data_IF_779480412913
#
_entry.id   IF_779480412913
#
_cell.length_a   1.000
_cell.length_b   1.000
_cell.length_c   1.000
_cell.angle_alpha   90.00
_cell.angle_beta   90.00
_cell.angle_gamma   90.00
#
_symmetry.space_group_name_H-M   'P 1'
#
loop_
_entity.id
_entity.type
_entity.pdbx_description
1 polymer ?
#
# COMPACT_ATOMS: atom_id res chain seq x y z
N UNK A 1 5.58 12.74 -4.57
CA UNK A 1 6.77 13.02 -6.36
C UNK A 1 7.71 14.11 -6.32
N UNK A 2 7.85 15.00 -5.43
CA UNK A 2 8.63 16.27 -5.37
C UNK A 2 10.01 15.37 -4.50
N UNK A 3 9.78 14.48 -3.54
CA UNK A 3 11.04 13.97 -2.90
C UNK A 3 11.67 12.69 -3.75
N UNK A 4 10.24 12.01 -4.39
CA UNK A 4 11.21 11.41 -5.54
C UNK A 4 12.28 12.09 -6.08
N UNK A 5 11.91 12.94 -6.92
CA UNK A 5 12.73 13.82 -7.94
C UNK A 5 13.97 14.30 -7.09
N UNK A 6 14.09 14.23 -5.82
CA UNK A 6 15.45 14.72 -5.37
C UNK A 6 16.42 13.34 -5.52
N UNK A 7 16.22 12.01 -5.63
CA UNK A 7 17.36 11.22 -5.99
C UNK A 7 17.13 10.19 -4.96
N UNK A 8 17.34 10.29 -3.67
CA UNK A 8 17.44 9.44 -2.49
C UNK A 8 18.70 9.77 -1.50
N UNK A 9 18.94 8.86 -0.82
CA UNK A 9 18.94 7.70 -0.40
C UNK A 9 17.56 8.09 0.26
N UNK A 10 16.22 6.90 0.62
CA UNK A 10 14.87 7.09 1.61
C UNK A 10 15.59 5.72 2.55
N UNK A 11 15.37 6.04 3.37
CA UNK A 11 15.73 5.30 4.92
C UNK A 11 14.66 5.14 5.40
N UNK A 12 13.09 6.02 5.11
CA UNK A 12 11.91 5.07 6.21
C UNK A 12 10.77 5.67 5.26
N UNK A 13 9.61 5.31 6.11
CA UNK A 13 8.58 5.80 5.90
C UNK A 13 8.00 6.62 6.86
N UNK A 14 7.22 7.36 7.57
CA UNK A 14 6.66 8.06 8.52
C UNK A 14 4.84 7.63 8.53
N UNK A 15 4.45 7.20 8.82
CA UNK A 15 3.08 7.14 8.71
C UNK A 15 1.96 6.95 10.04
N UNK A 16 0.89 8.42 10.34
CA UNK A 16 -0.01 8.31 10.88
C UNK A 16 -1.24 7.86 10.69
N UNK A 17 -2.02 7.48 11.94
CA UNK A 17 -3.62 7.10 11.62
C UNK A 17 -4.28 8.13 12.30
N UNK A 18 -5.56 8.21 11.69
CA UNK A 18 -6.83 8.93 13.12
C UNK A 18 -7.40 10.00 11.86
N UNK A 19 -5.67 10.71 11.41
CA UNK A 19 -5.99 11.69 10.77
C UNK A 19 -5.26 12.48 9.06
N UNK A 20 -5.93 12.27 8.20
CA UNK A 20 -5.76 12.07 7.04
C UNK A 20 -4.86 13.50 6.70
N UNK A 21 -5.08 14.66 6.93
CA UNK A 21 -3.91 15.93 6.39
C UNK A 21 -4.51 15.79 5.11
N UNK A 22 -5.06 15.11 4.88
CA UNK A 22 -6.06 15.68 3.86
C UNK A 22 -7.20 16.94 3.92
N UNK A 23 -7.46 17.80 2.91
CA UNK A 23 -7.96 19.22 2.69
C UNK A 23 -7.51 20.18 3.69
N UNK A 24 -6.75 20.25 4.01
CA UNK A 24 -5.81 20.95 5.05
C UNK A 24 -5.19 22.23 4.78
N UNK A 25 -5.00 21.95 3.18
CA UNK A 25 -4.21 23.80 2.91
C UNK A 25 -2.59 23.87 3.19
N UNK A 26 -2.39 24.64 3.58
CA UNK A 26 -0.77 25.53 3.47
C UNK A 26 -0.02 24.76 4.96
N UNK A 27 -0.76 24.70 5.44
CA UNK A 27 -0.81 24.16 7.16
C UNK A 27 -0.63 22.92 7.29
N UNK A 28 -1.49 22.04 6.72
CA UNK A 28 -1.23 20.57 6.44
C UNK A 28 0.43 20.24 5.65
N UNK A 29 0.52 20.80 4.91
CA UNK A 29 1.89 20.66 3.89
C UNK A 29 3.05 21.25 4.84
N UNK A 30 2.83 22.06 5.77
CA UNK A 30 3.73 22.76 6.85
C UNK A 30 3.95 21.57 7.58
N UNK A 31 2.86 21.03 8.51
CA UNK A 31 2.84 19.70 9.35
C UNK A 31 3.30 18.95 8.63
N UNK A 32 3.28 18.09 7.63
CA UNK A 32 3.72 17.44 6.61
C UNK A 32 5.68 17.73 6.64
N UNK A 33 6.06 18.58 6.03
CA UNK A 33 7.35 18.76 6.42
C UNK A 33 7.68 18.62 7.71
N UNK A 34 7.08 19.41 8.72
CA UNK A 34 7.54 19.23 10.21
C UNK A 34 7.63 18.10 11.00
N UNK A 35 6.52 16.99 10.46
CA UNK A 35 6.83 15.65 10.77
C UNK A 35 8.31 15.01 9.99
N UNK A 36 8.36 15.30 8.72
CA UNK A 36 9.58 14.77 7.86
C UNK A 36 10.95 15.35 9.08
N UNK A 37 11.06 17.11 9.39
CA UNK A 37 12.04 17.24 9.69
C UNK A 37 12.65 16.51 11.05
N UNK A 38 11.19 16.34 11.90
CA UNK A 38 11.81 15.96 13.41
C UNK A 38 12.24 14.46 13.48
N UNK A 39 11.37 13.41 12.23
CA UNK A 39 11.76 12.01 12.60
C UNK A 39 13.54 12.43 12.18
N UNK A 40 13.32 13.16 10.83
CA UNK A 40 15.19 13.21 10.41
C UNK A 40 16.15 13.86 11.40
N UNK A 41 15.88 14.51 12.38
CA UNK A 41 16.45 14.98 13.27
C UNK A 41 16.75 13.84 14.25
N UNK A 42 16.08 13.18 14.80
CA UNK A 42 16.10 12.12 15.71
C UNK A 42 17.00 10.99 15.25
N UNK A 43 17.20 11.31 14.02
CA UNK A 43 17.90 9.63 12.89
C UNK A 43 19.43 10.37 12.88
N UNK A 44 19.52 11.79 13.02
CA UNK A 44 20.85 12.83 12.04
C UNK A 44 20.62 12.08 10.47
N UNK A 45 19.55 12.01 10.09
CA UNK A 45 19.04 11.85 8.40
C UNK A 45 18.84 13.33 7.75
N UNK A 46 18.73 13.72 6.44
CA UNK A 46 17.95 14.50 6.38
C UNK A 46 16.48 14.64 6.06
N UNK A 47 15.81 15.56 6.07
CA UNK A 47 14.24 15.75 5.83
C UNK A 47 13.54 14.84 4.36
N UNK A 48 14.75 15.27 3.25
CA UNK A 48 14.28 14.28 2.13
C UNK A 48 14.52 12.48 2.02
N UNK A 49 15.16 12.36 3.42
CA UNK A 49 15.43 10.91 3.20
C UNK A 49 13.98 9.63 3.91
N UNK A 50 13.13 10.78 4.03
CA UNK A 50 11.45 10.18 4.45
C UNK A 50 10.11 10.73 4.02
N UNK A 51 9.84 9.67 3.66
CA UNK A 51 8.11 9.56 2.97
C UNK A 51 7.28 9.60 4.78
N UNK A 52 6.23 10.87 4.02
CA UNK A 52 5.26 11.06 5.26
C UNK A 52 4.00 10.65 4.42
N UNK A 53 3.23 9.99 5.39
CA UNK A 53 1.89 9.15 5.01
C UNK A 53 0.88 9.51 6.12
N UNK A 54 -0.37 10.06 5.98
CA UNK A 54 -1.26 10.25 6.63
C UNK A 54 -2.68 9.38 6.10
N UNK A 55 -3.08 9.27 7.38
CA UNK A 55 -5.01 8.20 6.83
C UNK A 55 -6.02 8.49 7.94
N UNK A 56 -7.15 9.16 7.88
CA UNK A 56 -7.40 8.71 8.62
C UNK A 56 -8.58 10.47 8.39
N UNK A 57 -9.42 10.82 9.43
CA UNK A 57 -10.36 11.92 8.94
C UNK A 57 -9.60 13.10 7.84
N UNK A 58 -10.53 13.18 7.08
CA UNK A 58 -10.40 14.20 6.21
C UNK A 58 -10.62 15.65 6.40
N UNK A 59 -10.13 17.03 6.32
CA UNK A 59 -10.34 17.93 6.60
C UNK A 59 -10.22 18.46 7.93
N UNK A 60 -9.50 17.84 9.37
CA UNK A 60 -9.16 18.12 10.57
C UNK A 60 -7.44 18.14 10.49
N UNK A 61 -6.95 19.28 10.86
CA UNK A 61 -5.50 19.62 11.13
C UNK A 61 -4.71 18.20 12.03
N UNK A 62 -3.85 18.10 11.58
CA UNK A 62 -3.07 17.35 12.19
C UNK A 62 -2.61 17.83 13.60
N UNK A 63 -3.29 16.86 15.05
CA UNK A 63 -2.72 17.11 16.28
C UNK A 63 -1.08 17.32 16.79
N UNK A 64 -0.57 18.02 16.14
CA UNK A 64 0.99 18.21 16.14
C UNK A 64 1.48 17.89 17.17
N UNK A 65 1.48 18.38 18.18
CA UNK A 65 2.17 18.49 19.69
C UNK A 65 2.20 16.88 20.25
N UNK A 66 0.40 16.16 20.08
CA UNK A 66 0.70 14.69 20.19
C UNK A 66 1.14 13.95 18.86
N UNK A 67 1.36 14.12 17.69
CA UNK A 67 2.01 13.80 16.58
C UNK A 67 3.43 13.43 16.90
N UNK A 68 4.00 14.89 17.23
CA UNK A 68 5.83 14.67 17.67
C UNK A 68 6.14 14.48 18.71
N UNK A 69 5.38 14.18 20.01
CA UNK A 69 5.75 13.17 21.13
C UNK A 69 5.54 11.59 20.97
N UNK A 70 4.40 11.49 19.75
CA UNK A 70 4.49 9.97 19.22
C UNK A 70 5.69 9.85 18.30
N UNK A 71 6.19 10.47 17.22
CA UNK A 71 7.70 9.99 16.98
C UNK A 71 8.92 10.08 17.68
N UNK A 72 8.57 10.98 18.77
CA UNK A 72 10.06 10.55 19.55
C UNK A 72 10.05 9.24 20.78
N UNK A 73 9.16 8.76 20.91
CA UNK A 73 8.43 7.28 21.03
C UNK A 73 8.89 6.58 20.34
N UNK A 74 8.15 6.75 18.94
CA UNK A 74 8.57 5.70 18.06
C UNK A 74 9.68 5.26 17.54
N UNK A 75 10.95 5.91 17.81
CA UNK A 75 12.29 6.04 17.45
C UNK A 75 12.95 5.66 18.87
N UNK A 76 12.92 5.58 19.85
CA UNK A 76 12.80 5.09 20.93
C UNK A 76 12.99 3.59 21.01
N UNK A 77 11.74 3.45 20.81
CA UNK A 77 10.87 1.80 20.68
C UNK A 77 11.24 1.49 19.40
N UNK A 78 12.07 2.26 18.27
CA UNK A 78 12.47 1.03 17.23
C UNK A 78 12.92 0.00 17.45
N UNK A 79 12.63 -1.30 16.26
CA UNK A 79 12.89 -2.59 16.61
C UNK A 79 13.60 -3.30 15.29
N UNK A 80 14.02 -4.56 15.31
CA UNK A 80 14.16 -5.50 14.17
C UNK A 80 13.35 -7.20 13.99
N UNK A 81 12.56 -6.77 15.19
CA UNK A 81 11.50 -8.14 15.72
C UNK A 81 10.39 -8.07 15.09
N UNK A 82 10.00 -9.67 15.14
CA UNK A 82 8.22 -9.66 14.11
C UNK A 82 6.95 -8.56 14.93
N UNK A 83 7.50 -8.79 16.09
CA UNK A 83 6.45 -7.92 17.34
C UNK A 83 6.60 -6.10 16.95
N UNK A 84 7.65 -5.99 16.53
CA UNK A 84 7.85 -4.49 16.15
C UNK A 84 7.06 -4.18 14.75
N UNK A 85 7.34 -5.38 13.81
CA UNK A 85 6.58 -5.29 12.33
C UNK A 85 4.99 -5.38 12.78
N UNK A 86 4.59 -6.23 13.66
CA UNK A 86 3.28 -6.31 13.72
C UNK A 86 2.70 -4.93 14.42
N UNK A 87 3.28 -4.27 15.22
CA UNK A 87 3.06 -2.71 15.93
C UNK A 87 3.18 -1.86 14.90
N UNK A 88 3.87 -2.09 14.11
CA UNK A 88 3.57 -0.81 12.94
C UNK A 88 2.23 -1.29 12.07
N UNK A 89 2.10 -2.56 11.79
CA UNK A 89 1.04 -2.71 11.13
C UNK A 89 -0.27 -2.29 11.56
N UNK A 90 -0.49 -2.87 12.65
CA UNK A 90 -1.11 -2.22 13.88
C UNK A 90 -1.26 -0.89 14.06
N UNK A 91 -0.45 0.12 14.15
CA UNK A 91 -0.66 1.13 14.12
C UNK A 91 -0.84 1.95 12.84
N UNK A 92 -0.84 1.38 11.85
CA UNK A 92 -1.82 2.36 10.22
C UNK A 92 -3.47 2.33 10.10
N UNK A 93 -3.72 1.45 11.22
CA UNK A 93 -4.78 0.94 10.86
C UNK A 93 -6.26 2.46 11.55
N UNK A 94 -7.26 2.34 10.96
CA UNK A 94 -8.62 3.13 10.79
C UNK A 94 -9.72 2.30 11.45
N UNK A 95 -10.53 2.10 10.44
CA UNK A 95 -11.38 1.08 10.83
C UNK A 95 -11.31 0.00 10.27
N UNK A 96 -10.11 -0.16 9.89
CA UNK A 96 -10.03 -2.17 9.73
C UNK A 96 -9.54 -2.90 10.73
N UNK A 97 -10.21 -3.91 11.05
CA UNK A 97 -10.64 -4.95 12.27
C UNK A 97 -9.28 -5.57 12.16
N UNK A 98 -8.33 -5.79 11.52
CA UNK A 98 -6.97 -6.54 12.10
C UNK A 98 -6.06 -6.31 11.08
N UNK A 99 -4.50 -6.20 11.21
CA UNK A 99 -3.53 -5.89 10.68
C UNK A 99 -3.33 -7.22 9.25
N UNK A 100 -2.84 -5.98 8.29
CA UNK A 100 -2.48 -6.79 7.17
C UNK A 100 -1.26 -6.61 6.68
N UNK A 101 -0.64 -8.03 6.88
CA UNK A 101 0.66 -8.52 6.73
C UNK A 101 1.38 -9.21 5.87
N UNK A 102 2.38 -9.07 5.20
CA UNK A 102 2.43 -10.03 4.49
C UNK A 102 4.31 -10.53 3.73
N UNK A 103 4.65 -11.95 3.80
CA UNK A 103 5.78 -11.97 3.69
C UNK A 103 6.32 -12.88 2.55
N UNK A 104 6.57 -13.00 1.14
CA UNK A 104 6.91 -13.77 0.23
C UNK A 104 8.75 -14.10 0.33
N UNK A 105 8.76 -15.49 0.01
CA UNK A 105 10.45 -15.28 0.24
C UNK A 105 10.15 -16.66 -0.94
N UNK A 106 11.90 -16.64 -1.74
CA UNK A 106 11.92 -16.88 -2.85
C UNK A 106 13.35 -17.49 -2.77
N UNK A 107 13.83 -18.67 -3.72
CA UNK A 107 15.46 -18.93 -3.59
C UNK A 107 15.76 -18.96 -4.32
N UNK A 108 17.33 -18.06 -4.52
CA UNK A 108 17.77 -17.98 -5.73
C UNK A 108 19.21 -17.65 -5.44
N UNK A 109 19.95 -18.51 -6.82
CA UNK A 109 21.70 -18.98 -5.92
C UNK A 109 22.00 -19.37 -4.73
N UNK A 110 20.64 -20.91 -4.25
CA UNK A 110 20.85 -21.18 -2.60
C UNK A 110 20.60 -20.48 -1.73
N UNK A 111 20.55 -19.26 -1.94
CA UNK A 111 19.98 -18.12 -0.93
C UNK A 111 18.38 -18.31 -0.67
N UNK A 112 17.82 -18.02 0.36
CA UNK A 112 16.46 -17.12 0.87
C UNK A 112 16.46 -15.88 0.52
N UNK A 113 15.53 -15.20 -0.05
CA UNK A 113 15.61 -13.76 -0.35
C UNK A 113 13.41 -13.41 -0.06
N UNK A 114 13.25 -12.28 0.02
CA UNK A 114 12.04 -11.44 0.97
C UNK A 114 11.75 -10.62 0.23
N UNK A 115 10.28 -10.72 0.15
CA UNK A 115 9.35 -9.58 -0.28
C UNK A 115 8.46 -9.18 1.20
N UNK A 116 8.33 -8.25 1.79
CA UNK A 116 7.51 -8.08 3.01
C UNK A 116 6.80 -6.99 2.72
N UNK A 117 5.50 -7.28 3.06
CA UNK A 117 4.93 -5.91 3.33
C UNK A 117 3.35 -5.57 4.31
N UNK A 118 3.15 -4.00 4.77
CA UNK A 118 1.95 -4.41 5.31
C UNK A 118 0.94 -3.57 4.72
N UNK A 119 -0.06 -3.47 5.20
CA UNK A 119 -1.27 -2.28 4.46
C UNK A 119 -2.24 -2.52 5.07
N UNK A 120 -3.17 -1.09 5.30
CA UNK A 120 -4.32 -0.66 5.93
C UNK A 120 -5.43 -0.41 4.90
N UNK A 121 -6.54 -0.61 5.08
CA UNK A 121 -7.82 -0.13 4.37
C UNK A 121 -8.94 -0.74 4.66
N UNK A 122 -10.13 -0.62 4.72
CA UNK A 122 -11.52 -1.31 5.20
C UNK A 122 -12.39 -0.63 4.46
N UNK A 123 -12.62 0.74 4.20
CA UNK A 123 -13.40 1.59 3.32
C UNK A 123 -13.00 2.49 2.66
N UNK A 124 -13.72 3.00 1.94
CA UNK A 124 -13.43 4.11 1.01
C UNK A 124 -12.28 2.94 -0.22
N UNK A 125 -12.60 2.59 -0.46
CA UNK A 125 -11.62 1.62 -1.53
C UNK A 125 -12.17 1.71 -3.07
N UNK A 126 -11.52 1.98 -3.74
CA UNK A 126 -11.94 1.94 -4.93
C UNK A 126 -10.56 2.28 -6.01
N UNK A 127 -9.47 1.76 -5.52
CA UNK A 127 -8.62 2.02 -6.58
C UNK A 127 -8.37 2.29 -8.05
N UNK A 128 -8.19 3.35 -8.06
CA UNK A 128 -7.13 3.80 -9.23
C UNK A 128 -6.09 4.71 -8.54
N UNK A 129 -5.63 3.86 -7.67
CA UNK A 129 -5.32 4.41 -6.16
C UNK A 129 -5.94 5.42 -5.32
N UNK A 130 -6.75 4.08 -4.37
CA UNK A 130 -7.93 5.04 -3.16
C UNK A 130 -7.17 4.45 -1.90
N UNK A 131 -7.97 4.41 -0.97
CA UNK A 131 -7.82 4.76 0.79
C UNK A 131 -6.99 3.91 1.17
N UNK A 132 -5.95 3.22 0.73
CA UNK A 132 -4.93 2.15 1.16
C UNK A 132 -3.61 2.74 1.23
N UNK A 133 -3.06 2.60 2.24
CA UNK A 133 -1.74 2.65 2.67
C UNK A 133 -1.19 1.01 2.62
N UNK A 134 0.27 0.88 1.77
CA UNK A 134 0.39 -0.27 1.64
C UNK A 134 2.21 0.23 1.45
N UNK A 135 3.00 -0.66 2.28
CA UNK A 135 4.30 -0.46 2.55
C UNK A 135 5.23 -1.80 2.26
N UNK A 136 6.08 -1.69 1.77
CA UNK A 136 6.91 -2.99 0.90
C UNK A 136 8.18 -2.66 1.17
N UNK A 137 8.64 -3.99 1.76
CA UNK A 137 10.76 -3.95 1.36
C UNK A 137 11.27 -5.06 0.99
N UNK A 138 12.19 -4.58 0.73
CA UNK A 138 13.09 -6.23 0.19
C UNK A 138 14.56 -5.94 0.69
N UNK A 139 14.89 -7.28 0.55
CA UNK A 139 16.53 -7.37 1.34
C UNK A 139 17.36 -7.14 -0.42
N UNK A 140 16.85 -7.11 -1.46
CA UNK A 140 17.36 -6.69 -2.42
C UNK A 140 17.79 -5.25 -2.65
N UNK A 141 19.01 -5.60 -2.99
CA UNK A 141 19.68 -3.82 -3.83
C UNK A 141 18.85 -3.57 -5.45
N UNK A 142 17.90 -2.28 -5.87
CA UNK A 142 17.25 -2.77 -6.92
C UNK A 142 17.59 -1.29 -7.63
N UNK A 143 17.46 -1.02 -8.60
CA UNK A 143 17.80 0.63 -9.03
C UNK A 143 15.78 1.34 -9.09
N UNK A 144 16.13 2.00 -8.87
CA UNK A 144 14.96 2.83 -9.07
C UNK A 144 13.71 2.95 -9.95
N UNK A 145 14.55 2.98 -11.20
CA UNK A 145 13.35 2.57 -12.31
C UNK A 145 12.82 1.70 -12.51
N UNK A 146 14.05 0.24 -12.36
CA UNK A 146 13.38 -0.86 -12.29
C UNK A 146 12.06 -1.23 -11.20
N UNK A 147 12.55 -0.85 -9.55
CA UNK A 147 11.48 -1.02 -8.72
C UNK A 147 9.91 -0.09 -9.20
N UNK A 148 10.27 0.97 -9.56
CA UNK A 148 9.43 1.69 -9.69
C UNK A 148 8.55 1.17 -11.02
N UNK A 149 9.01 0.75 -12.28
CA UNK A 149 8.57 -0.22 -13.17
C UNK A 149 7.56 -1.29 -12.34
N UNK A 150 8.51 -2.15 -11.65
CA UNK A 150 7.75 -3.33 -11.22
C UNK A 150 6.97 -2.99 -10.13
N UNK A 151 7.21 -2.32 -9.39
CA UNK A 151 5.91 -2.08 -8.20
C UNK A 151 4.80 -1.48 -9.24
N UNK A 152 4.88 -0.93 -10.25
CA UNK A 152 3.90 -0.19 -10.68
C UNK A 152 2.68 -1.14 -11.40
N UNK A 153 3.84 -1.64 -12.54
CA UNK A 153 2.76 -3.53 -12.89
C UNK A 153 2.17 -4.27 -11.73
N UNK A 154 2.52 -4.68 -10.61
CA UNK A 154 2.17 -5.13 -9.73
C UNK A 154 0.93 -4.73 -8.99
N UNK A 155 0.79 -3.36 -9.16
CA UNK A 155 -0.41 -1.96 -8.48
C UNK A 155 -1.33 -2.18 -9.31
N UNK A 156 -1.15 -2.15 -10.57
CA UNK A 156 -1.91 -2.11 -11.73
C UNK A 156 -3.22 -3.38 -11.59
N UNK A 157 -2.38 -4.82 -11.77
CA UNK A 157 -2.88 -5.72 -11.46
C UNK A 157 -3.73 -6.56 -10.34
N UNK A 158 -3.00 -5.77 -9.06
CA UNK A 158 -3.70 -6.25 -7.59
C UNK A 158 -4.35 -5.46 -7.16
N UNK A 159 -4.02 -4.35 -6.31
CA UNK A 159 -4.26 -3.21 -5.76
C UNK A 159 -6.04 -2.35 -6.69
N UNK A 160 -5.49 -2.25 -7.96
CA UNK A 160 -6.19 -1.33 -8.50
C UNK A 160 -7.06 -2.29 -9.45
N UNK A 161 -7.60 -4.05 -9.14
CA UNK A 161 -8.57 -4.68 -9.22
C UNK A 161 -9.08 -4.50 -8.04
N UNK A 162 -9.39 -4.09 -6.93
CA UNK A 162 -10.04 -4.56 -5.69
C UNK A 162 -11.18 -3.01 -5.78
N UNK A 163 -12.39 -3.35 -5.45
CA UNK A 163 -13.16 -1.98 -4.66
C UNK A 163 -14.20 -2.88 -3.45
N UNK A 164 -14.17 -1.94 -2.77
CA UNK A 164 -15.50 -2.27 -1.33
C UNK A 164 -16.90 -1.14 -1.10
N UNK A 165 -16.52 0.15 -1.96
CA UNK A 165 -17.88 1.04 -1.61
C UNK A 165 -17.53 2.05 -3.51
N UNK A 166 -16.54 1.74 -4.37
CA UNK A 166 -17.02 2.65 -5.08
C UNK A 166 -16.22 3.67 -5.16
N UNK A 167 -15.81 3.84 -4.06
CA UNK A 167 -15.02 5.54 -3.01
C UNK A 167 -13.60 5.77 -3.78
N UNK A 168 -13.33 6.67 -3.71
CA UNK A 168 -11.44 6.84 -4.04
C UNK A 168 -11.02 7.72 -3.06
N UNK A 169 -10.40 7.36 -2.63
CA UNK A 169 -9.87 8.66 -1.23
C UNK A 169 -8.59 9.47 -1.82
N UNK A 170 -8.55 10.42 -0.73
CA UNK A 170 -7.33 10.99 -1.04
C UNK A 170 -5.83 11.30 -0.50
N UNK A 171 -5.32 10.03 0.02
CA UNK A 171 -4.34 9.55 0.63
C UNK A 171 -3.58 8.24 -0.08
N UNK A 172 -3.90 7.67 -1.12
CA UNK A 172 -3.53 6.54 -1.51
C UNK A 172 -2.23 6.49 -1.95
N UNK A 173 -1.47 5.33 -1.67
CA UNK A 173 -0.06 4.96 -1.26
C UNK A 173 0.24 3.58 -1.17
N UNK A 174 1.61 3.27 -2.16
CA UNK A 174 1.88 2.25 -2.06
C UNK A 174 3.10 2.65 -2.53
N UNK A 175 3.87 2.16 -1.52
CA UNK A 175 5.82 2.53 -1.25
C UNK A 175 6.54 1.62 -1.49
N UNK A 176 7.33 1.32 -2.05
CA UNK A 176 8.64 -0.02 -1.52
C UNK A 176 9.99 0.58 -1.58
N UNK A 177 10.66 0.01 -0.14
CA UNK A 177 12.09 0.29 0.06
C UNK A 177 12.92 -1.17 -0.53
N UNK A 178 14.29 -0.69 -1.02
CA UNK A 178 14.88 -1.94 -1.16
C UNK A 178 16.22 -1.52 -0.45
N UNK A 179 17.04 -2.15 0.65
CA UNK A 179 17.72 -2.42 1.44
C UNK A 179 18.81 -2.65 1.12
N UNK A 180 19.32 -3.52 0.16
CA UNK A 180 20.40 -4.14 -0.23
C UNK A 180 21.19 -5.42 0.44
N UNK A 181 20.45 -5.52 1.55
CA UNK A 181 20.87 -6.56 2.62
C UNK A 181 21.22 -7.87 2.41
N UNK A 182 20.48 -8.35 1.56
CA UNK A 182 20.99 -9.52 0.72
C UNK A 182 22.32 -9.95 -0.08
N UNK A 183 22.81 -8.70 -0.20
CA UNK A 183 24.32 -8.44 -0.98
C UNK A 183 23.80 -8.83 -2.87
N UNK A 184 22.51 -9.06 -2.92
CA UNK A 184 22.29 -9.32 -4.38
C UNK A 184 21.45 -8.19 -5.02
N UNK A 185 21.87 -7.69 -6.48
CA UNK A 185 21.19 -6.23 -7.08
C UNK A 185 20.31 -7.33 -7.82
N UNK A 186 19.23 -7.05 -8.22
CA UNK A 186 18.22 -7.09 -9.54
C UNK A 186 17.71 -5.76 -9.95
N UNK A 187 17.75 -5.62 -11.56
CA UNK A 187 17.28 -5.03 -12.40
C UNK A 187 17.50 -5.33 -13.79
N UNK A 188 17.33 -4.24 -14.55
CA UNK A 188 17.20 -4.76 -16.26
C UNK A 188 18.20 -5.43 -16.74
N UNK A 189 19.67 -5.28 -16.16
CA UNK A 189 20.60 -6.03 -16.67
C UNK A 189 20.96 -7.70 -16.07
N UNK A 190 20.12 -7.64 -14.68
CA UNK A 190 20.09 -9.12 -14.26
C UNK A 190 19.37 -10.20 -15.15
N UNK A 191 20.11 -11.85 -14.90
CA UNK A 191 19.47 -12.55 -15.60
C UNK A 191 17.79 -12.91 -15.62
N UNK A 192 17.10 -13.28 -16.16
CA UNK A 192 15.91 -13.27 -16.75
C UNK A 192 14.67 -13.93 -15.38
N UNK A 193 15.81 -14.74 -15.34
CA UNK A 193 14.72 -16.09 -14.08
C UNK A 193 15.08 -15.52 -12.87
N UNK A 194 16.16 -14.56 -12.49
CA UNK A 194 16.17 -13.39 -11.19
C UNK A 194 14.79 -12.38 -10.95
N UNK A 195 14.35 -11.85 -12.61
CA UNK A 195 14.15 -10.83 -12.79
C UNK A 195 12.16 -10.95 -12.56
N UNK A 196 12.33 -12.43 -13.19
CA UNK A 196 10.12 -12.82 -13.16
C UNK A 196 10.77 -13.23 -11.85
N UNK A 197 11.31 -14.08 -11.06
CA UNK A 197 11.34 -14.12 -9.70
C UNK A 197 10.86 -13.17 -8.94
N UNK A 198 11.46 -11.88 -8.80
CA UNK A 198 11.54 -10.82 -7.94
C UNK A 198 9.94 -10.22 -8.71
N UNK A 199 9.57 -10.05 -9.53
CA UNK A 199 8.21 -9.79 -10.23
C UNK A 199 7.24 -10.43 -9.57
N UNK A 200 7.36 -11.68 -9.53
CA UNK A 200 6.24 -12.60 -9.24
C UNK A 200 6.34 -12.48 -7.78
N UNK A 201 7.27 -12.33 -6.35
CA UNK A 201 7.23 -12.02 -5.26
C UNK A 201 6.85 -10.91 -4.87
N UNK A 202 7.01 -9.50 -5.80
CA UNK A 202 6.41 -8.53 -5.71
C UNK A 202 4.78 -8.36 -5.87
N UNK A 203 4.57 -9.21 -7.24
CA UNK A 203 3.04 -9.05 -7.59
C UNK A 203 2.49 -9.65 -6.86
N UNK A 204 2.59 -11.30 -5.89
CA UNK A 204 2.30 -11.92 -4.89
C UNK A 204 1.98 -11.49 -3.22
N UNK A 205 2.75 -10.72 -3.01
CA UNK A 205 3.26 -9.30 -1.89
C UNK A 205 1.88 -8.30 -2.33
N UNK A 206 1.51 -7.54 -3.33
CA UNK A 206 0.44 -6.87 -3.51
C UNK A 206 -0.82 -7.54 -3.69
N UNK A 207 -1.14 -8.56 -3.92
CA UNK A 207 -1.86 -9.42 -4.43
C UNK A 207 -2.65 -9.88 -3.16
N UNK A 208 -1.63 -10.58 -2.59
CA UNK A 208 -2.43 -10.89 -0.47
C UNK A 208 -2.88 -9.97 -0.45
N UNK A 209 -1.87 -8.82 0.19
CA UNK A 209 -2.35 -7.48 0.68
C UNK A 209 -3.41 -7.04 0.15
N UNK A 210 -4.15 -7.00 -0.62
CA UNK A 210 -5.10 -6.56 -1.79
C UNK A 210 -6.43 -7.26 -1.24
N UNK A 211 -5.94 -8.71 -1.39
CA UNK A 211 -7.03 -9.97 -0.92
C UNK A 211 -7.04 -9.72 0.57
N UNK A 212 -5.97 -9.07 1.24
CA UNK A 212 -6.60 -8.75 3.09
C UNK A 212 -7.21 -7.78 2.67
N UNK A 213 -7.14 -6.52 2.26
CA UNK A 213 -8.10 -5.53 2.42
C UNK A 213 -9.83 -5.44 2.00
N UNK A 214 -9.56 -6.43 0.92
CA UNK A 214 -10.91 -6.54 0.54
C UNK A 214 -11.85 -7.36 1.44
N UNK A 215 -11.38 -8.42 2.02
CA UNK A 215 -11.60 -9.57 2.51
C UNK A 215 -11.78 -8.96 4.04
N UNK A 216 -11.56 -7.29 4.61
CA UNK A 216 -11.74 -6.72 5.44
C UNK A 216 -12.35 -5.41 5.66
N UNK A 217 -13.07 -5.35 4.28
CA UNK A 217 -14.26 -4.18 4.29
C UNK A 217 -14.99 -3.84 5.47
N UNK A 218 -15.47 -2.66 5.87
CA UNK A 218 -16.09 -2.08 6.28
C UNK A 218 -17.50 -3.09 6.34
N UNK A 219 -17.98 -4.06 7.82
CA UNK A 219 -19.08 -4.67 7.88
C UNK A 219 -19.36 -6.01 6.15
N UNK A 220 -17.94 -6.36 5.86
CA UNK A 220 -18.44 -7.02 4.59
C UNK A 220 -18.34 -8.31 5.21
N UNK A 221 -19.99 -8.87 4.39
CA UNK A 221 -20.36 -10.42 4.55
C UNK A 221 -19.61 -11.62 3.68
N UNK A 222 -19.35 -10.94 2.13
CA UNK A 222 -19.08 -11.57 1.06
C UNK A 222 -17.76 -10.91 0.69
N UNK A 223 -16.85 -11.76 -0.42
CA UNK A 223 -15.80 -11.62 -1.61
C UNK A 223 -16.26 -11.76 -2.46
N UNK A 224 -16.32 -10.93 -3.92
CA UNK A 224 -16.98 -11.44 -4.85
C UNK A 224 -15.80 -10.84 -6.19
N UNK A 225 -15.15 -12.39 -6.55
CA UNK A 225 -14.46 -12.57 -7.77
C UNK A 225 -15.51 -12.26 -8.71
N UNK A 226 -14.72 -11.05 -9.61
CA UNK A 226 -15.46 -10.81 -10.73
C UNK A 226 -15.02 -10.98 -12.19
N UNK A 227 -14.98 -12.10 -13.17
CA UNK A 227 -13.98 -12.46 -13.99
C UNK A 227 -14.88 -12.29 -15.36
N UNK A 228 -14.16 -11.68 -16.22
CA UNK A 228 -14.65 -11.29 -17.84
C UNK A 228 -13.55 -11.70 -18.46
N UNK A 229 -14.42 -12.56 -19.42
CA UNK A 229 -13.37 -13.38 -20.83
C UNK A 229 -14.37 -12.86 -21.41
N UNK A 230 -13.21 -12.83 -22.87
CA UNK A 230 -13.30 -12.51 -24.47
C UNK A 230 -13.89 -11.48 -24.68
N UNK A 231 -13.19 -10.21 -23.47
CA UNK A 231 -13.32 -9.11 -24.20
C UNK A 231 -12.60 -8.38 -25.29
N UNK A 232 -12.42 -7.51 -25.78
CA UNK A 232 -11.95 -7.26 -26.82
C UNK A 232 -10.46 -6.77 -26.66
N UNK A 233 -10.82 -6.07 -25.57
CA UNK A 233 -9.48 -5.55 -24.63
C UNK A 233 -8.92 -5.88 -23.27
N UNK A 234 -8.29 -5.78 -22.47
CA UNK A 234 -8.11 -6.28 -21.10
C UNK A 234 -8.68 -4.90 -20.16
N UNK A 235 -8.63 -3.73 -21.09
CA UNK A 235 -9.33 -2.41 -20.48
C UNK A 235 -10.71 -2.24 -20.66
N UNK A 236 -10.93 -3.28 -21.46
CA UNK A 236 -12.77 -3.24 -21.56
C UNK A 236 -12.86 -4.19 -20.57
N UNK A 237 -12.37 -5.57 -20.38
CA UNK A 237 -12.44 -5.88 -19.31
C UNK A 237 -12.37 -5.87 -17.91
N UNK A 238 -11.58 -4.87 -17.80
CA UNK A 238 -11.71 -3.61 -17.02
C UNK A 238 -13.07 -2.98 -16.09
N UNK A 239 -13.05 -2.48 -17.29
CA UNK A 239 -14.40 -1.80 -17.06
C UNK A 239 -15.47 -2.39 -16.72
N UNK A 240 -15.88 -3.51 -17.75
CA UNK A 240 -17.43 -4.45 -17.52
C UNK A 240 -16.96 -5.27 -16.05
N UNK A 241 -15.83 -5.43 -15.37
CA UNK A 241 -15.30 -5.77 -14.05
C UNK A 241 -15.97 -4.76 -13.37
N UNK A 242 -15.15 -3.18 -13.64
CA UNK A 242 -15.52 -2.11 -12.32
C UNK A 242 -17.15 -1.86 -12.50
N UNK A 243 -18.00 -2.24 -13.55
CA UNK A 243 -19.11 -1.62 -13.30
C UNK A 243 -20.06 -2.50 -12.78
N UNK A 244 -19.70 -3.85 -13.02
CA UNK A 244 -20.86 -4.77 -12.07
C UNK A 244 -19.87 -4.67 -10.66
N UNK A 245 -18.83 -4.99 -10.47
CA UNK A 245 -18.35 -4.32 -9.15
C UNK A 245 -18.83 -3.06 -8.41
N UNK A 246 -19.32 -2.37 -8.97
CA UNK A 246 -19.56 -0.91 -8.14
C UNK A 246 -21.23 -0.42 -8.02
N UNK A 247 -21.92 -1.69 -8.98
CA UNK A 247 -23.10 -1.39 -9.02
C UNK A 247 -24.05 -1.71 -7.95
N UNK A 248 -24.21 -1.15 -7.24
CA UNK A 248 -25.31 -1.13 -5.94
C UNK A 248 -26.48 -2.16 -6.32
N UNK A 249 -26.75 -2.14 -7.39
CA UNK A 249 -28.14 -3.00 -7.66
C UNK A 249 -27.66 -4.59 -7.63
N UNK A 250 -26.45 -4.80 -8.05
CA UNK A 250 -25.54 -6.11 -8.20
C UNK A 250 -25.55 -6.88 -6.75
N UNK A 251 -24.41 -5.49 -6.06
CA UNK A 251 -24.13 -6.05 -4.32
C UNK A 251 -25.31 -6.23 -3.64
N UNK A 252 -26.62 -5.53 -3.95
CA UNK A 252 -27.69 -5.96 -3.20
C UNK A 252 -28.11 -7.19 -3.49
N UNK A 253 -27.98 -7.91 -4.74
CA UNK A 253 -27.91 -9.19 -4.72
C UNK A 253 -27.40 -10.01 -4.10
N UNK A 254 -25.98 -10.47 -4.49
CA UNK A 254 -24.89 -10.77 -3.39
C UNK A 254 -25.23 -10.52 -2.11
N UNK A 255 -25.86 -9.57 -1.69
CA UNK A 255 -26.12 -9.74 -0.04
C UNK A 255 -27.17 -10.54 0.29
N UNK A 256 -28.32 -10.45 -0.53
CA UNK A 256 -28.98 -11.33 -0.42
C UNK A 256 -29.13 -12.80 -1.00
N UNK A 257 -28.07 -12.88 -1.34
CA UNK A 257 -28.00 -14.26 -1.84
C UNK A 257 -29.00 -14.98 -2.91
N UNK A 258 -29.38 -13.35 -4.00
CA UNK A 258 -30.39 -14.11 -5.28
C UNK A 258 -30.03 -13.81 -6.52
N UNK A 259 -29.33 -14.97 -7.07
CA UNK A 259 -28.75 -15.35 -8.37
C UNK A 259 -29.34 -14.66 -9.62
N UNK A 260 -29.32 -13.20 -9.60
CA UNK A 260 -29.70 -12.29 -10.04
C UNK A 260 -28.99 -12.20 -11.23
N UNK A 261 -28.79 -12.69 -12.22
CA UNK A 261 -27.96 -12.90 -13.67
C UNK A 261 -28.38 -11.22 -13.88
N UNK A 262 -29.69 -11.09 -14.42
CA UNK A 262 -30.11 -10.09 -14.83
C UNK A 262 -29.95 -8.77 -14.68
N UNK A 263 -29.39 -8.82 -13.36
CA UNK A 263 -28.59 -7.34 -12.35
C UNK A 263 -26.94 -7.35 -13.33
N UNK A 264 -26.74 -8.02 -13.97
CA UNK A 264 -25.42 -8.12 -14.32
C UNK A 264 -25.22 -7.67 -15.68
N UNK A 265 -26.84 -8.45 -17.18
CA UNK A 265 -26.61 -7.95 -18.19
C UNK A 265 -27.23 -6.57 -18.30
#
# INVERSE_FOLDING_TARGET
QKHLAHGGPFHGIVANSGNANACTGPDGLADAHTTAQRIAASLNLKPTAFFVCSTGRIGQPLPMPKLLKGLERTVSEKGRTSDHGHKAASAILTSDTKPKTVTVSFTYDGKKHYVSGIAKGAGMIQPNMATMLAFLATDFSVPRSFLQKTLSEAVTGTFNCITVDGDMSTNDTVLMLANGHSGVSVGDKSPRELRVLFAEAVWKACEVLADKIVSDGEKITKVVEVRVNGAASADDAEKVARAIGNSLLVKSSWYGEDPNWGRLA
#
